data_IF_927599132393
#
_entry.id   IF_927599132393
#
_cell.length_a   1.000
_cell.length_b   1.000
_cell.length_c   1.000
_cell.angle_alpha   90.00
_cell.angle_beta   90.00
_cell.angle_gamma   90.00
#
_symmetry.space_group_name_H-M   'P 1'
#
loop_
_entity.id
_entity.type
_entity.pdbx_description
1 polymer ?
#
# COMPACT_ATOMS: atom_id res chain seq x y z
N UNK A 1 34.33 2.69 -14.74
CA UNK A 1 32.61 3.20 -14.27
C UNK A 1 32.71 3.85 -12.80
N UNK A 2 32.37 4.63 -12.81
CA UNK A 2 32.65 5.43 -11.16
C UNK A 2 31.68 4.78 -10.31
N UNK A 3 31.80 4.28 -9.19
CA UNK A 3 30.91 3.52 -8.11
C UNK A 3 30.01 3.98 -8.04
N UNK A 4 29.30 5.07 -7.85
CA UNK A 4 27.97 5.88 -8.07
C UNK A 4 27.62 5.47 -9.75
N UNK A 5 27.53 5.15 -10.60
CA UNK A 5 26.84 4.56 -11.61
C UNK A 5 26.54 2.88 -11.63
N UNK A 6 27.50 2.29 -10.70
CA UNK A 6 26.97 0.85 -10.52
C UNK A 6 26.16 0.89 -8.88
N UNK A 7 26.37 1.72 -8.41
CA UNK A 7 25.37 2.06 -7.38
C UNK A 7 23.91 2.37 -7.25
N UNK A 8 23.85 2.63 -8.93
CA UNK A 8 22.45 3.61 -9.51
C UNK A 8 21.74 2.07 -9.98
N UNK A 9 22.74 1.60 -10.75
CA UNK A 9 22.23 0.14 -11.52
C UNK A 9 21.75 -0.80 -10.37
N UNK A 10 22.01 -0.90 -8.98
CA UNK A 10 22.22 -2.36 -8.37
C UNK A 10 20.84 -1.58 -7.42
N UNK A 11 20.61 -0.78 -6.96
CA UNK A 11 20.13 -0.05 -6.32
C UNK A 11 18.59 -0.88 -5.92
N UNK A 12 17.50 -1.17 -7.20
CA UNK A 12 16.65 -1.45 -7.15
C UNK A 12 16.25 -3.55 -7.39
N UNK A 13 17.64 -3.80 -7.33
CA UNK A 13 18.03 -5.52 -7.38
C UNK A 13 17.24 -6.06 -6.36
N UNK A 14 17.17 -7.41 -6.52
CA UNK A 14 16.50 -8.29 -5.46
C UNK A 14 18.01 -8.84 -4.96
N UNK A 15 18.77 -9.02 -5.32
CA UNK A 15 19.97 -9.51 -5.09
C UNK A 15 21.40 -8.94 -5.70
N UNK A 16 22.40 -9.03 -5.22
CA UNK A 16 23.45 -8.59 -5.98
C UNK A 16 24.73 -9.81 -5.82
N UNK A 17 24.80 -9.67 -7.03
CA UNK A 17 26.08 -10.92 -7.27
C UNK A 17 27.19 -10.42 -8.12
N UNK A 18 28.48 -10.64 -8.23
CA UNK A 18 29.83 -10.67 -9.30
C UNK A 18 29.13 -10.51 -11.04
N UNK A 19 28.14 -11.70 -11.14
CA UNK A 19 27.83 -11.70 -12.25
C UNK A 19 26.79 -10.56 -12.78
N UNK A 20 25.58 -9.87 -11.72
CA UNK A 20 25.05 -8.60 -12.17
C UNK A 20 25.95 -7.53 -12.15
N UNK A 21 27.06 -7.54 -11.31
CA UNK A 21 27.67 -6.07 -11.73
C UNK A 21 29.04 -6.46 -12.93
N UNK A 22 28.88 -7.57 -12.86
CA UNK A 22 29.38 -7.33 -14.86
C UNK A 22 28.42 -6.95 -15.94
N UNK A 23 27.46 -7.83 -16.06
CA UNK A 23 26.66 -7.80 -16.92
C UNK A 23 26.21 -5.74 -16.88
N UNK A 24 25.29 -5.48 -15.86
CA UNK A 24 25.22 -4.48 -15.45
C UNK A 24 26.03 -3.11 -15.57
N UNK A 25 27.66 -3.12 -15.34
CA UNK A 25 28.71 -2.53 -15.55
C UNK A 25 29.28 -2.67 -17.00
N UNK A 26 28.81 -3.47 -17.59
CA UNK A 26 29.40 -4.05 -19.29
C UNK A 26 31.28 -4.03 -18.61
N UNK A 27 31.59 -4.67 -17.21
CA UNK A 27 32.90 -4.77 -16.88
C UNK A 27 33.30 -6.29 -17.45
N UNK A 28 34.58 -6.14 -17.07
CA UNK A 28 35.57 -7.83 -16.65
C UNK A 28 35.17 -8.73 -15.84
N UNK A 29 35.60 -9.73 -15.61
CA UNK A 29 35.32 -10.58 -14.20
C UNK A 29 36.17 -10.21 -12.79
N UNK A 30 37.80 -9.50 -13.04
CA UNK A 30 38.42 -9.29 -11.76
C UNK A 30 37.65 -7.88 -11.50
N UNK A 31 37.15 -6.64 -12.87
CA UNK A 31 36.74 -5.52 -12.02
C UNK A 31 35.98 -5.76 -11.68
N UNK A 32 34.81 -6.73 -11.77
CA UNK A 32 33.75 -6.39 -11.12
C UNK A 32 33.54 -7.46 -9.95
N UNK A 33 34.30 -8.00 -9.57
CA UNK A 33 35.18 -9.07 -8.19
C UNK A 33 35.65 -8.01 -7.35
N UNK A 34 36.41 -6.65 -7.74
CA UNK A 34 37.16 -5.94 -7.04
C UNK A 34 36.15 -4.68 -6.65
N UNK A 35 35.23 -4.39 -7.49
CA UNK A 35 34.02 -3.48 -7.61
C UNK A 35 32.81 -4.25 -6.45
N UNK A 36 32.86 -5.52 -6.47
CA UNK A 36 31.74 -6.14 -5.14
C UNK A 36 32.15 -5.98 -3.89
N UNK A 37 33.57 -6.41 -3.74
CA UNK A 37 34.43 -6.35 -2.54
C UNK A 37 34.10 -4.74 -2.28
N UNK A 38 34.51 -4.01 -2.60
CA UNK A 38 34.14 -2.30 -2.35
C UNK A 38 33.05 -1.79 -2.24
N UNK A 39 31.76 -2.56 -2.90
CA UNK A 39 30.73 -2.12 -2.05
C UNK A 39 30.36 -3.27 -0.62
N UNK A 40 30.85 -4.16 -0.46
CA UNK A 40 30.25 -4.93 0.29
C UNK A 40 31.45 -4.18 1.73
N UNK A 41 32.52 -3.64 1.56
CA UNK A 41 33.34 -3.31 2.44
C UNK A 41 33.04 -1.66 3.08
N UNK A 42 32.50 -1.13 2.08
CA UNK A 42 31.55 0.39 2.11
C UNK A 42 30.20 0.55 2.59
N UNK A 43 29.79 -0.96 2.93
CA UNK A 43 28.48 -1.47 3.43
C UNK A 43 27.18 -0.96 2.41
N UNK A 44 27.33 -1.24 0.86
CA UNK A 44 26.33 -0.75 0.17
C UNK A 44 25.93 -1.79 -0.40
N UNK A 45 26.20 -3.07 -0.07
CA UNK A 45 25.67 -4.58 0.35
C UNK A 45 26.25 -5.34 1.15
N UNK A 46 25.12 -5.86 1.70
CA UNK A 46 25.32 -7.08 2.65
C UNK A 46 24.43 -8.36 2.83
N UNK A 47 25.22 -9.15 3.16
CA UNK A 47 24.48 -10.43 3.03
C UNK A 47 23.80 -11.03 4.16
N UNK A 48 22.93 -11.69 3.48
CA UNK A 48 21.27 -12.01 4.06
C UNK A 48 21.53 -13.23 5.03
N UNK A 49 21.14 -12.96 6.10
CA UNK A 49 21.16 -14.30 6.85
C UNK A 49 20.19 -15.46 6.42
N UNK A 50 19.12 -14.86 6.07
CA UNK A 50 18.19 -15.99 5.32
C UNK A 50 18.50 -17.04 4.20
N UNK A 51 19.11 -16.38 3.13
CA UNK A 51 19.53 -17.15 2.24
C UNK A 51 20.96 -17.24 1.86
N UNK A 52 21.86 -16.57 2.31
CA UNK A 52 22.92 -16.67 2.20
C UNK A 52 23.59 -15.23 0.81
N UNK A 53 22.25 -14.83 0.58
CA UNK A 53 22.84 -13.78 -0.75
C UNK A 53 22.43 -12.41 -0.27
N UNK A 54 23.84 -11.67 -1.10
CA UNK A 54 23.87 -10.17 -0.95
C UNK A 54 22.59 -9.50 -1.60
N UNK A 55 22.58 -8.80 -0.20
CA UNK A 55 21.16 -7.67 -0.71
C UNK A 55 21.85 -6.22 -0.92
N UNK A 56 21.59 -4.98 -1.38
CA UNK A 56 21.60 -3.70 -1.72
C UNK A 56 21.33 -3.32 -0.58
N UNK A 57 22.09 -2.43 -0.06
CA UNK A 57 21.53 -1.68 0.95
C UNK A 57 21.15 -0.09 0.66
N UNK A 58 19.67 -0.23 0.34
CA UNK A 58 19.19 0.70 -0.35
C UNK A 58 18.97 2.27 0.50
N UNK A 59 18.92 2.30 1.69
CA UNK A 59 19.28 3.22 2.47
C UNK A 59 19.89 3.98 2.13
N UNK A 60 21.47 3.53 2.31
CA UNK A 60 22.98 3.62 2.35
C UNK A 60 23.29 4.24 0.91
N UNK A 61 22.93 3.48 -0.05
CA UNK A 61 23.48 4.05 -1.83
C UNK A 61 22.24 4.82 -1.80
N UNK A 62 20.83 5.27 -1.67
CA UNK A 62 20.25 6.54 -1.60
C UNK A 62 20.93 7.90 -1.04
N UNK A 63 21.47 8.10 0.20
CA UNK A 63 22.04 8.35 0.66
C UNK A 63 23.48 8.94 0.04
N UNK A 64 24.15 8.30 -0.58
CA UNK A 64 25.61 8.04 -1.25
C UNK A 64 24.84 8.78 -2.28
N UNK A 65 23.97 8.43 -3.12
CA UNK A 65 23.54 9.03 -4.35
C UNK A 65 23.16 10.47 -4.73
N UNK A 66 22.62 10.83 -3.04
CA UNK A 66 21.55 12.33 -3.35
C UNK A 66 20.20 11.66 -3.30
N UNK A 67 19.99 11.02 -3.50
CA UNK A 67 18.37 10.40 -4.11
C UNK A 67 17.55 10.46 -2.80
N UNK A 68 16.76 11.28 -2.73
CA UNK A 68 15.60 11.25 -1.57
C UNK A 68 14.84 9.52 -1.86
N UNK A 69 15.11 8.79 -0.80
CA UNK A 69 14.82 7.77 -0.62
C UNK A 69 12.63 7.88 -1.65
N UNK A 70 12.89 7.18 -2.48
CA UNK A 70 11.10 6.79 -2.82
C UNK A 70 10.37 6.43 -1.61
N UNK A 71 9.90 7.89 -1.53
CA UNK A 71 8.87 7.22 0.30
C UNK A 71 8.13 6.76 -0.50
N UNK A 72 7.96 5.24 -0.09
CA UNK A 72 6.95 4.22 -0.75
C UNK A 72 5.63 4.57 0.28
N UNK A 73 4.56 3.84 -0.56
CA UNK A 73 2.94 4.56 -1.19
C UNK A 73 2.38 3.69 0.61
N UNK A 74 1.85 4.14 1.45
CA UNK A 74 1.05 3.43 2.64
C UNK A 74 -0.57 3.58 1.94
N UNK A 75 -1.00 2.41 2.28
CA UNK A 75 -2.23 2.19 1.38
C UNK A 75 -3.38 1.78 2.85
N UNK A 76 -4.61 2.68 2.94
CA UNK A 76 -5.92 2.05 3.60
C UNK A 76 -6.43 1.47 2.51
N UNK A 77 -6.40 0.01 2.67
CA UNK A 77 -7.95 -0.68 1.95
C UNK A 77 -9.06 -0.30 3.16
N UNK A 78 -10.21 -0.03 2.25
CA UNK A 78 -11.25 0.74 2.41
C UNK A 78 -12.58 -0.17 2.14
N UNK A 79 -13.04 -0.77 3.30
CA UNK A 79 -14.46 -1.17 3.28
C UNK A 79 -15.58 -0.02 3.55
N UNK A 80 -16.66 0.16 3.52
CA UNK A 80 -17.89 0.87 3.26
C UNK A 80 -18.71 0.55 4.84
N UNK A 81 -19.05 -0.31 4.18
CA UNK A 81 -20.20 -1.07 5.18
C UNK A 81 -19.74 -1.94 6.50
N UNK A 82 -19.93 -1.03 7.73
CA UNK A 82 -19.32 -1.69 9.27
C UNK A 82 -18.52 -0.91 9.24
N UNK A 83 -18.04 0.00 8.21
CA UNK A 83 -16.65 1.04 8.61
C UNK A 83 -17.17 2.31 8.63
N UNK A 84 -17.40 2.93 7.31
CA UNK A 84 -18.19 4.30 7.40
C UNK A 84 -19.55 4.10 7.56
N UNK A 85 -19.77 3.14 8.05
CA UNK A 85 -21.44 3.14 8.63
C UNK A 85 -21.75 1.84 9.86
N UNK A 86 -22.74 1.79 10.21
CA UNK A 86 -23.22 0.88 10.93
C UNK A 86 -24.73 0.75 11.34
N UNK A 87 -25.18 -0.50 12.14
CA UNK A 87 -26.46 -0.77 11.96
C UNK A 87 -26.98 0.38 12.51
N UNK A 88 -27.00 1.70 13.56
CA UNK A 88 -27.50 3.04 14.05
C UNK A 88 -27.02 3.81 12.56
N UNK A 89 -26.67 4.01 11.72
CA UNK A 89 -26.81 4.90 10.89
C UNK A 89 -28.00 5.63 10.34
N UNK A 90 -28.52 6.78 10.36
CA UNK A 90 -29.33 6.91 9.93
C UNK A 90 -29.43 7.74 8.47
N UNK A 91 -28.49 8.02 7.98
CA UNK A 91 -28.29 8.24 6.56
C UNK A 91 -28.71 7.17 5.25
N UNK A 92 -29.20 7.77 4.22
CA UNK A 92 -29.70 6.45 3.64
C UNK A 92 -29.39 6.94 2.33
N UNK A 93 -29.08 6.02 1.44
CA UNK A 93 -29.09 6.62 -0.30
C UNK A 93 -29.45 5.02 -0.99
N UNK A 94 -30.60 5.95 -1.77
CA UNK A 94 -30.69 4.53 -3.05
C UNK A 94 -31.49 2.97 -1.99
N UNK A 95 -32.36 3.48 -0.84
CA UNK A 95 -32.36 2.25 0.13
C UNK A 95 -31.32 1.57 1.08
N UNK A 96 -29.74 2.41 0.44
CA UNK A 96 -28.88 1.54 1.13
C UNK A 96 -28.64 1.91 2.24
N UNK A 97 -28.08 1.76 3.23
CA UNK A 97 -27.61 2.41 4.75
C UNK A 97 -26.03 3.53 4.14
N UNK A 98 -26.52 4.91 4.33
CA UNK A 98 -25.31 6.15 3.84
C UNK A 98 -24.24 5.93 4.37
N UNK A 99 -23.59 7.04 4.81
CA UNK A 99 -22.25 7.25 5.51
C UNK A 99 -22.29 8.33 6.40
N UNK A 100 -21.74 8.02 8.05
CA UNK A 100 -21.60 8.88 8.96
C UNK A 100 -20.11 9.74 8.73
N UNK A 101 -20.80 11.13 8.50
CA UNK A 101 -19.75 12.06 8.48
C UNK A 101 -18.51 12.30 9.56
N UNK A 102 -19.00 11.43 10.86
CA UNK A 102 -17.74 11.28 11.88
C UNK A 102 -17.01 9.91 11.92
N UNK A 103 -17.43 9.32 10.71
CA UNK A 103 -16.78 7.81 10.33
C UNK A 103 -15.54 8.50 9.11
N UNK A 104 -16.15 9.67 8.25
CA UNK A 104 -15.12 9.58 7.47
C UNK A 104 -14.09 10.62 8.21
N UNK A 105 -14.39 11.66 9.04
CA UNK A 105 -13.47 12.38 10.08
C UNK A 105 -12.21 11.94 10.91
N UNK A 106 -12.83 10.38 11.39
CA UNK A 106 -12.11 9.65 11.54
C UNK A 106 -10.92 8.85 10.33
N UNK A 107 -11.55 8.58 9.66
CA UNK A 107 -10.79 8.28 8.80
C UNK A 107 -9.68 9.60 7.75
N UNK A 108 -10.19 11.22 8.18
CA UNK A 108 -9.29 11.80 7.44
C UNK A 108 -8.50 11.85 8.62
N UNK A 109 -8.45 12.00 9.52
CA UNK A 109 -7.41 12.06 10.70
C UNK A 109 -6.19 10.74 10.30
N UNK A 110 -6.70 9.55 10.53
CA UNK A 110 -5.54 8.71 9.51
C UNK A 110 -5.07 8.46 8.28
N UNK A 111 -5.79 9.42 7.64
CA UNK A 111 -5.06 9.86 6.14
C UNK A 111 -4.06 11.13 6.38
N UNK A 112 -4.18 11.78 7.34
CA UNK A 112 -3.47 13.35 7.61
C UNK A 112 -2.05 12.95 8.22
N UNK A 113 -2.26 11.98 9.41
CA UNK A 113 -1.59 11.21 10.02
C UNK A 113 -0.59 10.12 9.23
N UNK A 114 -0.71 9.46 8.46
CA UNK A 114 -0.29 8.70 7.94
C UNK A 114 0.67 9.03 6.25
N UNK A 115 -0.14 10.18 6.13
CA UNK A 115 0.26 10.48 4.37
C UNK A 115 -0.45 8.89 3.51
N UNK A 116 -1.23 8.20 4.09
CA UNK A 116 -1.87 7.54 3.04
C UNK A 116 -2.41 7.21 2.12
N UNK A 117 -2.92 6.53 1.29
CA UNK A 117 -3.64 6.54 -0.14
C UNK A 117 -4.87 5.95 0.35
N UNK A 118 -6.14 5.86 -0.12
CA UNK A 118 -7.39 4.99 0.25
C UNK A 118 -7.32 4.60 -1.23
N UNK A 119 -7.65 3.01 -0.75
CA UNK A 119 -8.02 2.44 -2.01
C UNK A 119 -9.23 1.22 -1.54
N UNK A 120 -10.22 1.42 -2.65
CA UNK A 120 -11.75 0.67 -1.95
C UNK A 120 -11.57 -1.07 -2.14
N UNK A 121 -12.03 -1.25 -1.03
CA UNK A 121 -11.89 -3.07 -1.49
C UNK A 121 -13.73 -3.59 -1.19
N UNK A 122 -13.94 -2.31 -0.53
CA UNK A 122 -15.83 -2.55 -0.58
C UNK A 122 -16.46 -3.56 -2.03
N UNK A 123 -17.69 -4.10 -2.12
CA UNK A 123 -18.62 -3.82 -3.07
C UNK A 123 -19.07 -2.95 -3.66
N UNK A 124 -19.17 -1.97 -2.84
CA UNK A 124 -19.39 -0.11 -3.61
C UNK A 124 -18.19 0.17 -4.38
N UNK A 125 -17.38 -0.63 -4.74
CA UNK A 125 -16.38 -0.45 -5.33
C UNK A 125 -17.35 -1.03 -7.16
N UNK A 126 -18.08 -1.67 -6.95
CA UNK A 126 -18.75 -2.39 -8.88
C UNK A 126 -18.91 -1.44 -9.62
N UNK A 127 -19.26 -0.09 -9.71
CA UNK A 127 -19.32 0.65 -10.40
C UNK A 127 -19.25 1.97 -10.11
N UNK A 128 -17.47 2.12 -9.48
CA UNK A 128 -17.32 3.26 -8.86
C UNK A 128 -15.56 3.01 -9.95
N UNK A 129 -15.37 4.37 -10.59
CA UNK A 129 -14.86 4.60 -11.67
C UNK A 129 -13.31 5.75 -11.41
N UNK A 130 -12.47 5.66 -11.41
CA UNK A 130 -10.98 5.95 -11.10
C UNK A 130 -10.68 6.94 -12.30
N UNK A 131 -11.26 6.83 -13.78
CA UNK A 131 -11.00 7.75 -14.40
C UNK A 131 -11.93 8.93 -14.66
N UNK A 132 -11.55 10.24 -15.22
CA UNK A 132 -12.29 11.36 -15.22
C UNK A 132 -13.84 10.70 -16.28
N UNK A 133 -12.91 10.46 -17.66
CA UNK A 133 -13.95 10.66 -18.37
C UNK A 133 -15.07 9.34 -18.13
N UNK A 134 -15.13 8.34 -16.79
CA UNK A 134 -16.32 7.18 -16.94
C UNK A 134 -16.60 7.82 -15.17
N UNK A 135 -16.48 8.56 -14.85
CA UNK A 135 -16.91 9.20 -13.87
C UNK A 135 -18.59 9.45 -14.25
N UNK A 136 -18.91 9.69 -15.45
CA UNK A 136 -20.30 9.77 -15.54
C UNK A 136 -21.19 8.52 -15.51
N UNK A 137 -20.98 7.82 -15.62
CA UNK A 137 -21.17 5.84 -15.68
C UNK A 137 -21.27 5.75 -14.13
N UNK A 138 -20.79 5.89 -13.49
CA UNK A 138 -21.17 5.79 -12.04
C UNK A 138 -22.30 5.53 -11.35
N UNK A 139 -22.60 4.78 -10.33
CA UNK A 139 -24.27 4.88 -10.09
C UNK A 139 -24.19 5.82 -9.33
N UNK A 140 -25.60 5.88 -8.11
CA UNK A 140 -25.71 6.94 -6.65
C UNK A 140 -24.90 6.44 -6.10
N UNK A 141 -24.78 5.56 -5.36
CA UNK A 141 -23.53 5.09 -4.28
C UNK A 141 -22.29 5.72 -4.61
N UNK A 142 -21.50 5.27 -6.00
CA UNK A 142 -20.77 5.50 -6.03
C UNK A 142 -20.13 7.07 -5.78
N UNK A 143 -21.17 8.03 -6.73
CA UNK A 143 -21.23 9.10 -6.73
C UNK A 143 -21.76 9.94 -4.89
N UNK A 144 -22.17 8.73 -4.16
CA UNK A 144 -22.20 9.48 -3.21
C UNK A 144 -21.27 9.54 -2.47
N UNK A 145 -20.32 8.12 -2.03
CA UNK A 145 -19.25 7.62 -1.63
C UNK A 145 -18.32 8.95 -1.97
N UNK A 146 -18.18 9.07 -3.20
CA UNK A 146 -16.94 10.44 -3.69
C UNK A 146 -17.33 11.32 -3.02
N UNK A 147 -18.56 11.91 -3.02
CA UNK A 147 -19.11 13.62 -2.42
C UNK A 147 -19.25 13.50 -1.00
N UNK A 148 -19.13 12.48 -0.29
CA UNK A 148 -19.29 12.09 1.13
C UNK A 148 -17.80 12.42 1.52
N UNK A 149 -16.75 11.59 1.04
CA UNK A 149 -15.36 12.04 1.22
C UNK A 149 -14.66 13.32 0.97
N UNK A 150 -15.23 13.54 -0.38
CA UNK A 150 -14.80 15.22 -0.83
C UNK A 150 -14.94 16.16 0.08
N UNK A 151 -16.36 15.86 0.98
CA UNK A 151 -16.51 16.97 1.73
C UNK A 151 -15.29 17.07 2.42
N UNK A 152 -14.89 15.90 2.84
CA UNK A 152 -13.55 16.07 4.14
C UNK A 152 -12.12 16.11 3.62
N UNK A 153 -12.20 16.55 2.01
CA UNK A 153 -10.77 16.76 1.44
C UNK A 153 -10.18 15.30 1.20
N UNK A 154 -11.21 13.85 1.56
CA UNK A 154 -10.34 12.82 0.88
C UNK A 154 -10.62 12.22 -0.41
N UNK A 155 -10.08 11.53 -0.75
CA UNK A 155 -10.47 11.13 -2.54
C UNK A 155 -10.23 9.18 -2.60
N UNK A 156 -10.55 8.35 -3.61
CA UNK A 156 -10.00 7.21 -2.94
C UNK A 156 -9.02 7.58 -4.56
N UNK A 157 -7.84 6.51 -4.54
CA UNK A 157 -7.06 6.85 -5.57
C UNK A 157 -6.90 5.64 -6.47
N UNK A 158 -7.98 4.49 -5.83
CA UNK A 158 -7.87 3.85 -6.91
C UNK A 158 -8.88 2.24 -5.73
N UNK A 159 -9.74 1.61 -7.08
CA UNK A 159 -10.41 0.07 -6.31
C UNK A 159 -9.73 -1.04 -6.61
N UNK A 160 -9.52 -2.40 -5.85
CA UNK A 160 -9.18 -3.58 -6.15
C UNK A 160 -10.25 -4.21 -6.96
N UNK A 161 -9.56 -5.15 -7.91
CA UNK A 161 -9.92 -5.55 -9.10
C UNK A 161 -11.34 -5.91 -8.58
N UNK A 162 -12.25 -5.50 -10.02
CA UNK A 162 -13.91 -6.57 -9.67
C UNK A 162 -13.66 -7.76 -9.24
N UNK A 163 -13.00 -8.59 -9.78
CA UNK A 163 -13.16 -10.14 -9.42
C UNK A 163 -12.72 -10.47 -7.98
N UNK A 164 -12.85 -9.85 -6.85
CA UNK A 164 -12.47 -9.97 -5.38
C UNK A 164 -13.46 -9.61 -4.72
N UNK A 165 -14.81 -9.81 -4.74
CA UNK A 165 -15.47 -9.43 -4.44
C UNK A 165 -15.79 -10.12 -2.61
N UNK A 166 -15.58 -11.61 -3.01
CA UNK A 166 -15.13 -12.15 -1.75
C UNK A 166 -14.29 -13.20 -1.00
N UNK A 167 -12.82 -12.90 -2.31
CA UNK A 167 -11.94 -13.07 -1.96
C UNK A 167 -10.60 -11.40 -2.06
N UNK A 168 -11.45 -10.79 -0.76
CA UNK A 168 -10.99 -9.48 -0.57
C UNK A 168 -9.34 -9.43 -0.14
N UNK A 169 -8.93 -10.59 0.44
CA UNK A 169 -7.21 -10.55 0.57
C UNK A 169 -6.32 -11.25 -0.75
N UNK A 170 -6.87 -11.72 -1.33
CA UNK A 170 -6.47 -12.24 -3.07
C UNK A 170 -6.24 -10.89 -3.62
N UNK A 171 -7.60 -10.48 -3.62
CA UNK A 171 -7.46 -8.53 -4.57
C UNK A 171 -6.61 -7.91 -3.57
N UNK A 172 -6.36 -7.91 -2.45
CA UNK A 172 -5.43 -6.98 -2.23
C UNK A 172 -3.60 -7.37 -2.76
N UNK A 173 -3.36 -8.49 -2.35
CA UNK A 173 -2.55 -8.95 -3.03
C UNK A 173 -2.27 -9.08 -4.25
N UNK A 174 -3.13 -9.11 -5.21
CA UNK A 174 -2.95 -9.09 -6.76
C UNK A 174 -2.43 -7.59 -7.10
N UNK A 175 -3.06 -6.32 -6.47
CA UNK A 175 -3.14 -4.89 -6.10
C UNK A 175 -1.87 -4.51 -5.79
N UNK A 176 -1.57 -4.95 -5.23
CA UNK A 176 0.27 -4.49 -4.29
C UNK A 176 1.14 -5.44 -5.37
N UNK A 177 0.74 -6.29 -5.86
CA UNK A 177 2.10 -6.72 -7.48
C UNK A 177 1.41 -6.00 -8.68
N UNK A 178 0.57 -5.51 -8.44
CA UNK A 178 -0.02 -4.96 -9.77
C UNK A 178 1.46 -3.41 -9.88
N UNK A 179 0.84 -3.16 -8.50
CA UNK A 179 1.90 -1.59 -7.91
C UNK A 179 3.09 -1.74 -8.04
N UNK A 180 3.80 -2.79 -7.85
CA UNK A 180 5.37 -2.87 -7.73
C UNK A 180 5.56 -3.44 -9.01
N UNK A 181 4.95 -4.06 -9.93
CA UNK A 181 4.85 -3.93 -11.05
C UNK A 181 5.34 -3.00 -12.38
N UNK A 182 4.35 -1.90 -11.59
CA UNK A 182 4.86 -0.49 -12.15
C UNK A 182 5.69 0.62 -11.62
N UNK A 183 6.30 -0.24 -10.54
CA UNK A 183 7.42 0.14 -10.43
C UNK A 183 7.10 1.57 -8.59
N UNK A 184 6.30 1.08 -8.27
CA UNK A 184 5.37 1.73 -7.43
C UNK A 184 5.59 0.91 -6.12
N UNK A 185 6.76 1.31 -4.83
CA UNK A 185 6.64 0.46 -4.03
C UNK A 185 5.47 0.46 -2.59
N UNK A 186 5.11 -0.38 -2.12
CA UNK A 186 4.04 -0.22 -0.95
C UNK A 186 4.66 -0.28 0.50
N UNK A 187 5.13 0.91 0.90
CA UNK A 187 6.26 1.03 2.07
C UNK A 187 5.39 -0.22 3.31
N UNK A 188 3.75 -0.36 2.96
CA UNK A 188 2.94 -0.34 4.70
C UNK A 188 1.62 -0.41 4.30
N UNK A 189 0.79 -0.93 4.61
CA UNK A 189 -0.87 -1.04 4.39
C UNK A 189 -1.53 -1.23 6.07
N UNK A 190 -2.77 -0.59 5.64
CA UNK A 190 -3.44 -1.41 6.84
C UNK A 190 -5.07 -1.73 6.23
N UNK A 191 -6.29 -2.64 6.22
CA UNK A 191 -7.12 -3.14 5.71
C UNK A 191 -7.84 -2.90 6.82
N UNK A 192 -9.26 -1.71 6.74
CA UNK A 192 -10.48 -1.63 7.58
C UNK A 192 -11.60 -2.36 6.74
N UNK A 193 -11.85 -2.81 7.48
CA UNK A 193 -13.08 -3.93 6.96
C UNK A 193 -13.41 -4.65 8.75
N UNK A 194 -14.89 -4.70 8.37
CA UNK A 194 -15.88 -5.93 9.51
C UNK A 194 -15.86 -6.94 9.66
N UNK A 195 -15.43 -7.23 8.26
CA UNK A 195 -15.45 -9.21 8.14
C UNK A 195 -14.02 -9.72 7.86
N UNK A 196 -14.38 -11.14 8.09
CA UNK A 196 -12.78 -11.60 8.14
C UNK A 196 -12.52 -11.78 6.75
N UNK A 197 -13.09 -12.56 5.87
CA UNK A 197 -13.13 -12.84 4.66
C UNK A 197 -12.45 -13.75 4.72
N UNK A 198 -10.73 -13.61 3.25
CA UNK A 198 -10.13 -14.43 3.10
C UNK A 198 -8.80 -14.06 3.73
N UNK A 199 -9.18 -13.48 4.79
CA UNK A 199 -7.46 -12.36 4.95
C UNK A 199 -6.71 -13.73 5.76
N UNK A 200 -7.28 -14.48 6.68
CA UNK A 200 -6.35 -15.43 7.19
C UNK A 200 -6.10 -16.26 6.39
N UNK A 201 -6.43 -16.48 5.23
CA UNK A 201 -5.91 -17.76 4.27
C UNK A 201 -4.42 -17.09 3.65
N UNK A 202 -4.65 -15.54 3.50
CA UNK A 202 -3.71 -14.90 2.49
C UNK A 202 -2.59 -14.38 4.23
N UNK A 203 -2.82 -14.74 4.64
CA UNK A 203 -2.15 -14.04 6.19
C UNK A 203 -2.15 -12.47 6.35
N UNK A 204 -2.99 -11.89 5.76
CA UNK A 204 -3.30 -10.16 6.06
C UNK A 204 -4.01 -9.87 7.07
N UNK A 205 -3.98 -11.12 8.26
CA UNK A 205 -5.11 -10.68 9.51
C UNK A 205 -4.30 -9.70 10.16
N UNK A 206 -2.99 -9.50 10.39
CA UNK A 206 -1.83 -8.41 10.69
C UNK A 206 -1.73 -7.12 10.29
N UNK A 207 -2.61 -7.16 9.23
CA UNK A 207 -2.98 -5.56 8.47
C UNK A 207 -4.54 -5.51 9.02
N UNK A 208 -5.52 -6.22 9.57
CA UNK A 208 -6.93 -6.26 9.51
C UNK A 208 -7.16 -4.79 10.63
N UNK A 209 -7.57 -3.71 10.59
CA UNK A 209 -8.03 -3.56 11.87
C UNK A 209 -10.05 -3.37 11.78
N UNK A 210 -10.28 -4.69 12.28
CA UNK A 210 -12.10 -4.88 12.04
C UNK A 210 -12.48 -4.38 13.04
N UNK A 211 -13.60 -3.76 12.07
CA UNK A 211 -14.54 -2.71 12.53
C UNK A 211 -16.08 -3.67 13.22
N UNK A 212 -16.73 -3.44 13.35
CA UNK A 212 -18.32 -4.34 13.26
C UNK A 212 -19.47 -3.31 13.13
N UNK A 213 -20.22 -3.60 11.89
CA UNK A 213 -21.40 -3.27 11.68
C UNK A 213 -22.36 -2.85 13.18
N UNK A 214 -22.27 -3.69 13.67
CA UNK A 214 -23.33 -4.19 14.92
C UNK A 214 -23.06 -3.36 16.16
N UNK A 215 -21.50 -2.74 16.11
CA UNK A 215 -20.90 -2.53 17.28
C UNK A 215 -20.13 -0.88 16.69
N UNK A 216 -21.44 -0.47 16.07
CA UNK A 216 -20.71 1.37 15.56
C UNK A 216 -19.59 1.48 14.56
N UNK A 217 -19.15 0.52 13.79
CA UNK A 217 -18.51 0.70 12.53
C UNK A 217 -16.86 1.49 12.88
N UNK A 218 -16.78 2.01 12.10
CA UNK A 218 -15.36 2.60 12.56
C UNK A 218 -15.30 4.14 13.72
N UNK A 219 -14.17 3.52 14.77
CA UNK A 219 -14.40 4.44 16.05
C UNK A 219 -12.87 4.47 16.09
N UNK A 220 -12.77 5.77 17.44
CA UNK A 220 -10.83 5.84 17.71
C UNK A 220 -9.96 5.33 18.22
N UNK A 221 -10.87 3.64 18.81
CA UNK A 221 -9.66 2.79 19.17
C UNK A 221 -9.43 2.10 18.22
N UNK A 222 -10.08 2.13 16.76
CA UNK A 222 -9.63 1.54 15.37
C UNK A 222 -8.53 2.50 14.86
N UNK A 223 -8.18 3.71 14.93
CA UNK A 223 -7.54 4.71 14.57
C UNK A 223 -6.60 4.10 15.24
N UNK A 224 -6.26 4.35 16.28
CA UNK A 224 -4.95 4.05 17.15
C UNK A 224 -4.40 2.62 16.93
N UNK A 225 -5.13 1.58 17.10
CA UNK A 225 -4.60 0.54 16.10
C UNK A 225 -4.01 0.48 14.73
N UNK A 226 -5.09 1.06 13.47
CA UNK A 226 -4.18 1.95 12.27
C UNK A 226 -3.29 2.32 12.11
N UNK A 227 -2.74 3.55 13.54
CA UNK A 227 -2.03 4.19 13.43
C UNK A 227 -0.50 2.96 13.78
N UNK A 228 -0.72 2.33 14.70
CA UNK A 228 0.47 1.67 15.39
C UNK A 228 0.42 0.52 14.00
N UNK A 229 -0.18 -0.14 13.39
CA UNK A 229 0.03 -0.96 12.40
C UNK A 229 0.89 -0.35 10.95
N UNK A 230 0.34 1.12 10.66
CA UNK A 230 1.22 2.25 9.53
C UNK A 230 2.08 2.40 10.00
N UNK A 231 2.55 2.30 11.56
CA UNK A 231 3.77 3.09 11.65
C UNK A 231 5.17 1.92 12.00
N UNK A 232 4.64 0.63 12.06
CA UNK A 232 6.04 -0.52 12.01
C UNK A 232 6.24 -0.54 10.21
N UNK A 233 7.63 -0.25 10.39
CA UNK A 233 8.33 -0.78 9.03
C UNK A 233 8.31 -2.24 8.73
N UNK A 234 7.67 -2.90 7.50
CA UNK A 234 7.73 -4.21 6.72
C UNK A 234 9.03 -4.21 6.63
#
# INVERSE_FOLDING_TARGET
MEINEVLNQIKDEKTVSISLIQRKGNMGFILANKTFKELEDKGYIYKSEKNNAYLPNKEKICKKLKIKPVQGLKIIFLDVDGVLNCRTTKDVVNHYVGIEDKKVELLKQLVKETNSKIVLVSTWKQWWYKEPQYKCMQDDLANYLDKKLARQGLTIMDSTFEYDLLDRGDGILKYILHLNSKGIVVDNFVILDDEMFDYKETKLTKHLVQTSYNNGGLQPKHIKKALEKLSTVM
#
